data_IF_864740517327
#
_entry.id   IF_864740517327
#
_cell.length_a   1.000
_cell.length_b   1.000
_cell.length_c   1.000
_cell.angle_alpha   90.00
_cell.angle_beta   90.00
_cell.angle_gamma   90.00
#
_symmetry.space_group_name_H-M   'P 1'
#
loop_
_entity.id
_entity.type
_entity.pdbx_description
1 polymer ?
#
# COMPACT_ATOMS: atom_id res chain seq x y z
N UNK A 1 7.77 -13.78 -5.58
CA UNK A 1 7.69 -14.34 -6.83
C UNK A 1 8.52 -12.81 -7.86
N UNK A 2 8.78 -13.33 -8.33
CA UNK A 2 9.66 -11.76 -9.59
C UNK A 2 8.68 -10.46 -9.75
N UNK A 3 7.59 -10.87 -9.89
CA UNK A 3 6.25 -9.48 -10.53
C UNK A 3 6.08 -8.64 -9.04
N UNK A 4 6.01 -9.28 -7.95
CA UNK A 4 6.49 -8.82 -6.61
C UNK A 4 6.87 -7.52 -6.28
N UNK A 5 8.35 -8.79 -6.72
CA UNK A 5 9.57 -7.97 -6.21
C UNK A 5 9.70 -6.72 -6.88
N UNK A 6 9.59 -7.19 -8.18
CA UNK A 6 9.74 -5.94 -9.39
C UNK A 6 8.96 -4.63 -8.73
N UNK A 7 7.66 -5.20 -9.31
CA UNK A 7 7.04 -3.55 -8.62
C UNK A 7 7.08 -2.88 -7.23
N UNK A 8 7.53 -3.68 -6.30
CA UNK A 8 8.31 -3.02 -5.26
C UNK A 8 9.37 -1.85 -5.31
N UNK A 9 10.01 -2.86 -5.94
CA UNK A 9 11.20 -1.93 -6.41
C UNK A 9 11.08 -0.55 -7.24
N UNK A 10 10.40 -0.82 -8.55
CA UNK A 10 9.97 0.34 -8.92
C UNK A 10 9.10 1.39 -7.70
N UNK A 11 8.57 1.01 -7.13
CA UNK A 11 8.03 1.69 -6.02
C UNK A 11 8.86 2.69 -5.33
N UNK A 12 9.81 1.56 -4.61
CA UNK A 12 10.87 2.15 -3.62
C UNK A 12 12.01 2.90 -4.68
N UNK A 13 11.93 3.43 -5.96
CA UNK A 13 12.99 4.13 -6.82
C UNK A 13 11.81 4.86 -7.34
N UNK A 14 10.92 5.29 -6.75
CA UNK A 14 9.97 6.49 -7.29
C UNK A 14 9.48 6.55 -8.42
N UNK A 15 9.20 5.48 -9.50
CA UNK A 15 9.21 5.05 -10.29
C UNK A 15 7.62 4.79 -10.78
N UNK A 16 6.61 5.72 -10.11
CA UNK A 16 5.44 5.46 -9.51
C UNK A 16 4.33 5.19 -11.08
N UNK A 17 4.82 5.86 -11.97
CA UNK A 17 4.07 5.57 -12.86
C UNK A 17 4.31 4.28 -13.60
N UNK A 18 5.49 3.61 -13.76
CA UNK A 18 5.54 2.46 -14.36
C UNK A 18 5.51 1.37 -13.37
N UNK A 19 5.40 1.42 -11.91
CA UNK A 19 4.46 0.55 -11.23
C UNK A 19 3.10 0.60 -11.07
N UNK A 20 2.32 1.68 -11.47
CA UNK A 20 0.93 1.39 -11.79
C UNK A 20 0.55 1.01 -12.82
N UNK A 21 1.19 1.20 -13.98
CA UNK A 21 1.28 0.50 -15.23
C UNK A 21 1.21 -1.17 -15.15
N UNK A 22 2.31 -2.05 -14.37
CA UNK A 22 2.32 -2.77 -13.87
C UNK A 22 0.91 -3.42 -13.40
N UNK A 23 0.97 -2.98 -11.94
CA UNK A 23 -0.11 -3.21 -10.92
C UNK A 23 -1.63 -3.11 -11.44
N UNK A 24 -1.67 -2.12 -12.69
CA UNK A 24 -3.23 -2.30 -13.56
C UNK A 24 -3.29 -3.41 -14.44
N UNK A 25 -2.18 -3.91 -15.01
CA UNK A 25 -2.09 -4.71 -15.61
C UNK A 25 -1.79 -6.36 -15.18
N UNK A 26 -1.77 -6.64 -14.26
CA UNK A 26 -1.60 -7.77 -13.78
C UNK A 26 -2.52 -8.58 -12.93
N UNK A 27 -2.20 -10.05 -13.42
CA UNK A 27 -3.07 -10.82 -13.01
C UNK A 27 -3.19 -11.24 -11.44
N UNK A 28 -4.27 -11.88 -11.05
CA UNK A 28 -4.64 -12.49 -9.38
C UNK A 28 -3.66 -14.09 -9.65
N UNK A 29 -3.26 -14.72 -10.81
CA UNK A 29 -2.64 -16.21 -10.88
C UNK A 29 -1.06 -15.65 -10.56
N UNK A 30 -0.46 -14.10 -11.00
CA UNK A 30 0.80 -13.84 -11.06
C UNK A 30 1.02 -13.35 -9.76
N UNK A 31 -0.22 -12.12 -9.13
CA UNK A 31 0.19 -11.50 -8.05
C UNK A 31 -1.21 -11.41 -7.51
N UNK A 32 -1.01 -12.15 -5.96
CA UNK A 32 -2.73 -12.20 -5.79
C UNK A 32 -2.77 -11.05 -5.19
N UNK A 33 -4.41 -11.23 -4.96
CA UNK A 33 -5.13 -9.68 -4.59
C UNK A 33 -4.51 -9.05 -3.06
N UNK A 34 -4.07 -9.81 -2.55
CA UNK A 34 -3.86 -9.32 -1.04
C UNK A 34 -2.26 -8.78 -1.16
N UNK A 35 -1.57 -9.40 -2.07
CA UNK A 35 -0.17 -8.19 -2.50
C UNK A 35 -0.60 -7.31 -3.45
N UNK A 36 -1.38 -7.70 -4.45
CA UNK A 36 -1.88 -6.12 -5.49
C UNK A 36 -2.31 -4.76 -4.41
N UNK A 37 -3.10 -5.56 -3.32
CA UNK A 37 -3.30 -4.74 -2.36
C UNK A 37 -2.59 -3.82 -1.35
N UNK A 38 -1.58 -4.86 -0.95
CA UNK A 38 -0.51 -4.09 -0.70
C UNK A 38 0.57 -3.24 -1.03
N UNK A 39 0.84 -3.47 -2.67
CA UNK A 39 1.76 -2.64 -3.27
C UNK A 39 1.07 -1.42 -3.93
N UNK A 40 -0.33 -1.30 -4.09
CA UNK A 40 -1.42 -0.03 -4.50
C UNK A 40 -1.26 0.90 -2.99
N UNK A 41 -1.33 -0.07 -1.84
CA UNK A 41 -1.14 1.23 -0.73
C UNK A 41 0.60 1.51 -0.67
N UNK A 42 1.41 0.72 -0.90
CA UNK A 42 2.63 1.35 -0.59
C UNK A 42 2.61 2.60 -2.00
N UNK A 43 2.03 2.42 -3.39
CA UNK A 43 1.88 3.41 -4.01
C UNK A 43 1.33 4.47 -3.68
N UNK A 44 0.33 4.52 -3.22
CA UNK A 44 0.00 5.65 -2.75
C UNK A 44 0.27 6.55 -1.42
N UNK A 45 0.97 5.78 -0.74
CA UNK A 45 1.76 6.19 0.47
C UNK A 45 2.91 7.03 0.02
N UNK A 46 3.72 6.62 -1.37
CA UNK A 46 4.79 7.43 -2.40
C UNK A 46 3.89 9.25 -2.75
N UNK A 47 2.52 8.98 -2.83
CA UNK A 47 2.07 9.79 -3.47
C UNK A 47 1.61 10.80 -2.38
N UNK A 48 1.67 10.47 -1.08
CA UNK A 48 1.04 11.63 0.28
C UNK A 48 -0.47 10.90 0.29
N UNK A 49 -1.22 10.06 -0.67
CA UNK A 49 -2.34 9.76 -0.51
C UNK A 49 -2.75 8.82 1.02
N UNK A 50 -2.81 9.05 1.82
CA UNK A 50 -2.35 8.35 3.22
C UNK A 50 -4.45 7.81 3.26
N UNK A 51 -5.04 8.30 2.80
CA UNK A 51 -6.50 7.44 2.72
C UNK A 51 -6.90 6.79 1.97
N UNK A 52 -6.40 6.49 0.48
CA UNK A 52 -6.21 5.74 0.36
C UNK A 52 -5.19 4.22 0.08
N UNK A 53 -3.78 4.62 0.65
CA UNK A 53 -3.06 3.79 1.50
C UNK A 53 -3.85 2.97 2.17
N UNK A 54 -4.67 3.69 3.21
CA UNK A 54 -4.76 3.05 4.39
C UNK A 54 -6.05 2.09 3.87
N UNK A 55 -7.03 2.44 2.85
CA UNK A 55 -8.05 1.57 2.10
C UNK A 55 -7.10 -0.17 1.39
N UNK A 56 -6.03 0.11 0.61
CA UNK A 56 -5.56 -0.54 0.28
C UNK A 56 -4.79 -1.21 1.59
N UNK A 57 -4.35 -0.94 2.44
CA UNK A 57 -3.60 -1.51 3.31
C UNK A 57 -4.51 -2.66 4.08
N UNK A 58 -5.63 -2.26 4.67
CA UNK A 58 -6.75 -2.76 5.21
C UNK A 58 -7.62 -3.94 4.25
N UNK A 59 -7.70 -3.89 3.14
CA UNK A 59 -7.90 -4.62 2.16
C UNK A 59 -7.10 -5.73 1.97
N UNK A 60 -6.04 -5.86 1.86
CA UNK A 60 -4.59 -6.01 2.26
C UNK A 60 -4.80 -7.38 3.34
N UNK A 61 -4.61 -6.79 4.40
CA UNK A 61 -5.06 -7.55 5.68
C UNK A 61 -6.42 -8.12 5.83
N UNK A 62 -7.82 -7.80 5.06
CA UNK A 62 -8.55 -8.74 5.45
C UNK A 62 -8.44 -9.95 4.41
N UNK A 63 -7.95 -9.75 3.65
CA UNK A 63 -7.59 -11.18 2.24
C UNK A 63 -6.43 -11.64 2.85
N UNK A 64 -5.37 -11.19 3.54
CA UNK A 64 -4.36 -12.31 4.40
C UNK A 64 -3.89 -11.49 5.47
N UNK A 65 -4.27 -12.14 6.35
CA UNK A 65 -3.98 -11.51 8.15
C UNK A 65 -2.54 -11.56 7.73
N UNK A 66 -1.59 -12.19 7.33
CA UNK A 66 -0.29 -12.34 7.40
C UNK A 66 0.59 -11.41 6.91
N UNK A 67 0.01 -10.59 5.65
CA UNK A 67 0.65 -9.85 4.85
C UNK A 67 1.15 -8.57 6.07
N UNK A 68 2.22 -8.14 4.95
CA UNK A 68 3.26 -7.15 6.14
C UNK A 68 2.38 -6.01 5.87
N UNK A 69 1.64 -5.65 5.18
CA UNK A 69 0.10 -4.68 5.01
C UNK A 69 -0.07 -4.35 6.70
N UNK A 70 -0.17 -5.14 7.49
CA UNK A 70 -0.78 -5.46 8.98
C UNK A 70 0.55 -4.37 9.38
N UNK A 71 1.53 -4.34 9.43
CA UNK A 71 2.47 -3.81 10.26
C UNK A 71 2.81 -2.60 9.61
N UNK A 72 2.66 -2.01 8.40
CA UNK A 72 2.49 -0.92 7.88
C UNK A 72 1.36 0.23 7.92
N UNK A 73 0.19 -0.71 8.32
CA UNK A 73 -1.24 0.20 9.01
C UNK A 73 -1.17 0.44 9.99
N UNK A 74 -0.39 -0.39 10.97
CA UNK A 74 0.24 -0.14 11.98
C UNK A 74 0.65 1.17 12.20
N UNK A 75 1.97 1.26 11.44
CA UNK A 75 2.53 3.05 11.24
C UNK A 75 1.62 4.05 11.14
N UNK A 76 1.52 3.34 10.05
CA UNK A 76 0.15 4.77 9.02
C UNK A 76 -0.73 5.19 10.09
N UNK A 77 -1.34 4.38 11.03
CA UNK A 77 -2.10 4.88 12.10
C UNK A 77 -1.69 5.83 12.57
N UNK A 78 -0.53 5.31 13.70
CA UNK A 78 -0.15 6.22 14.18
C UNK A 78 0.41 7.71 14.04
N UNK A 79 1.07 7.58 12.73
CA UNK A 79 1.17 9.23 12.13
C UNK A 79 -0.17 9.93 11.93
N UNK A 80 -1.17 8.90 11.20
CA UNK A 80 -2.61 10.04 11.23
C UNK A 80 -3.00 10.03 11.91
N UNK A 81 -3.29 9.54 13.22
CA UNK A 81 -3.49 9.97 14.71
C UNK A 81 -2.67 11.38 14.97
N UNK A 82 -1.07 11.27 15.15
CA UNK A 82 -0.44 12.52 15.11
C UNK A 82 -1.02 13.48 14.78
N UNK A 83 -0.93 13.68 13.21
CA UNK A 83 -1.31 14.83 12.76
C UNK A 83 -2.69 15.20 12.68
N UNK A 84 -3.76 14.38 13.20
CA UNK A 84 -5.15 14.30 13.06
C UNK A 84 -5.68 15.24 14.24
N UNK A 85 -4.55 14.22 15.23
CA UNK A 85 -5.74 14.73 16.68
C UNK A 85 -5.12 16.05 16.77
N UNK A 86 -4.25 16.45 16.33
CA UNK A 86 -3.96 18.20 16.64
C UNK A 86 -5.20 18.90 16.18
N UNK A 87 -5.88 18.68 14.96
CA UNK A 87 -6.43 19.05 14.10
C UNK A 87 -7.73 18.88 14.58
N UNK A 88 -8.46 17.80 15.17
CA UNK A 88 -9.23 17.60 15.90
C UNK A 88 -9.86 18.07 17.48
N UNK A 89 -8.96 18.78 17.74
CA UNK A 89 -8.81 19.33 19.47
C UNK A 89 -8.08 20.48 19.38
N UNK A 90 -9.31 21.39 18.83
CA UNK A 90 -9.27 22.64 18.83
C UNK A 90 -8.76 23.35 19.83
#
# INVERSE_FOLDING_TARGET
>A
MKTFKHILKLIEEQDLIMAELQLTSVGEVELPAAEQHYLWGLLFAKRSDWKQAQTHFLHAVALDPQSPARETLEMLTNIYDYHYKDNLNP
#
